data_IF_724098759736
#
_entry.id   IF_724098759736
#
_cell.length_a   1.000
_cell.length_b   1.000
_cell.length_c   1.000
_cell.angle_alpha   90.00
_cell.angle_beta   90.00
_cell.angle_gamma   90.00
#
_symmetry.space_group_name_H-M   'P 1'
#
loop_
_entity.id
_entity.type
_entity.pdbx_description
1 polymer ?
#
# COMPACT_ATOMS: atom_id res chain seq x y z
N UNK A 1 21.41 5.69 -0.63
CA UNK A 1 19.61 5.50 -0.79
C UNK A 1 18.97 6.44 -1.39
N UNK A 2 18.29 5.96 -1.69
CA UNK A 2 17.17 6.85 -3.12
C UNK A 2 15.82 6.72 -2.57
N UNK A 3 15.29 5.77 -1.83
CA UNK A 3 13.90 5.62 -1.61
C UNK A 3 13.46 6.98 -0.56
N UNK A 4 12.37 7.60 -0.90
CA UNK A 4 11.91 8.83 0.20
C UNK A 4 10.60 7.90 -0.09
N UNK A 5 9.68 8.46 1.39
CA UNK A 5 8.56 8.12 1.01
C UNK A 5 7.83 9.34 2.12
N UNK A 6 7.08 9.87 1.29
CA UNK A 6 6.44 11.71 2.35
C UNK A 6 6.38 11.58 3.65
N UNK A 7 7.61 12.33 4.56
CA UNK A 7 8.07 12.52 5.66
C UNK A 7 8.88 11.37 5.90
N UNK A 8 9.27 10.56 5.25
CA UNK A 8 10.48 9.29 5.50
C UNK A 8 11.11 9.14 4.82
N UNK A 9 12.31 8.28 5.41
CA UNK A 9 13.38 7.95 4.37
C UNK A 9 13.24 6.38 4.43
N UNK A 10 12.90 5.77 3.82
CA UNK A 10 13.15 3.83 3.88
C UNK A 10 14.57 3.79 3.59
N UNK A 11 15.37 3.01 5.02
CA UNK A 11 16.19 2.09 4.22
C UNK A 11 16.81 0.85 3.86
N UNK A 12 15.65 0.40 3.64
CA UNK A 12 15.43 -0.88 2.70
C UNK A 12 16.51 -1.23 1.62
N UNK A 13 16.85 -2.19 1.21
CA UNK A 13 17.72 -1.92 0.11
C UNK A 13 18.82 -0.75 0.18
N UNK A 14 19.15 -0.23 1.01
CA UNK A 14 20.35 0.66 0.76
C UNK A 14 21.31 -0.27 0.83
N UNK A 15 22.28 0.20 0.02
CA UNK A 15 23.62 -0.50 -0.44
C UNK A 15 24.95 0.24 -0.17
N UNK A 16 25.84 -0.73 -0.09
CA UNK A 16 26.98 -0.05 0.92
C UNK A 16 28.33 -0.06 -0.04
N UNK A 17 29.04 1.43 0.37
CA UNK A 17 30.01 1.42 -1.04
C UNK A 17 31.26 1.41 -0.28
N UNK A 18 32.55 1.16 -0.56
CA UNK A 18 33.68 1.60 -0.24
C UNK A 18 34.30 3.05 0.04
N UNK A 19 34.83 3.30 0.87
CA UNK A 19 35.20 4.50 1.69
C UNK A 19 35.77 5.57 0.51
N UNK A 20 36.46 4.84 -0.23
CA UNK A 20 37.19 5.31 -1.39
C UNK A 20 36.37 6.26 -2.29
N UNK A 21 34.83 5.18 -2.70
CA UNK A 21 34.33 5.57 -3.75
C UNK A 21 33.19 6.99 -2.60
N UNK A 22 33.21 6.36 -1.43
CA UNK A 22 32.50 7.54 -1.02
C UNK A 22 33.09 8.80 -0.98
N UNK A 23 34.32 8.97 -0.48
CA UNK A 23 35.29 10.16 -0.55
C UNK A 23 34.72 11.42 -1.41
N UNK A 24 34.86 10.68 -2.79
CA UNK A 24 34.54 11.54 -3.97
C UNK A 24 32.70 12.10 -3.92
N UNK A 25 32.26 11.53 -2.99
CA UNK A 25 30.80 12.01 -2.98
C UNK A 25 30.61 12.75 -1.60
N UNK A 26 31.40 13.40 -0.87
CA UNK A 26 31.55 14.09 0.45
C UNK A 26 29.99 15.29 0.58
N UNK A 27 29.89 16.09 -0.39
CA UNK A 27 28.61 16.91 -0.71
C UNK A 27 26.99 16.13 -0.88
N UNK A 28 26.95 14.76 -1.05
CA UNK A 28 25.89 14.22 -0.55
C UNK A 28 25.96 13.41 0.71
N UNK A 29 26.78 13.19 1.75
CA UNK A 29 26.47 12.85 2.71
C UNK A 29 25.87 13.92 4.20
N UNK A 30 25.11 12.91 4.47
CA UNK A 30 24.32 13.32 5.41
C UNK A 30 24.97 13.61 7.04
N UNK A 31 24.59 14.58 7.76
CA UNK A 31 25.07 14.88 8.88
C UNK A 31 24.01 14.89 9.74
N UNK A 32 22.44 14.96 9.54
CA UNK A 32 21.72 14.77 10.34
C UNK A 32 21.04 16.19 10.29
N UNK A 33 20.07 16.59 10.26
CA UNK A 33 19.01 17.97 10.37
C UNK A 33 18.95 18.73 8.77
N UNK A 34 19.23 17.59 7.68
CA UNK A 34 18.88 18.31 6.37
C UNK A 34 17.31 17.67 5.88
N UNK A 35 16.80 18.52 5.11
CA UNK A 35 16.25 17.48 4.31
C UNK A 35 15.96 16.96 3.05
N UNK A 36 16.09 15.86 2.96
CA UNK A 36 15.66 15.17 1.38
C UNK A 36 14.52 15.37 0.62
N UNK A 37 14.85 16.01 -0.80
CA UNK A 37 13.88 16.05 -1.82
C UNK A 37 14.10 15.77 -2.78
N UNK A 38 13.00 14.95 -3.45
CA UNK A 38 13.33 13.85 -4.78
C UNK A 38 13.20 14.99 -5.76
N UNK A 39 14.32 14.94 -6.68
CA UNK A 39 13.98 15.37 -8.13
C UNK A 39 14.08 15.03 -9.29
N UNK A 40 14.00 13.75 -9.18
CA UNK A 40 13.49 12.96 -10.40
C UNK A 40 12.94 11.69 -10.14
N UNK A 41 11.92 11.48 -11.28
CA UNK A 41 10.81 10.83 -10.85
C UNK A 41 9.91 10.63 -10.32
N UNK A 42 9.19 10.48 -9.09
CA UNK A 42 8.29 10.63 -8.07
C UNK A 42 8.71 12.23 -7.00
N UNK A 43 8.32 13.36 -8.58
CA UNK A 43 8.77 14.49 -7.66
C UNK A 43 7.95 14.95 -6.04
N UNK A 44 9.10 15.92 -5.65
CA UNK A 44 8.46 16.08 -4.20
C UNK A 44 8.11 15.98 -3.08
N UNK A 45 8.55 14.25 -2.99
CA UNK A 45 9.22 13.47 -1.98
C UNK A 45 9.66 14.12 -1.19
N UNK A 46 9.82 14.28 0.21
CA UNK A 46 10.51 15.16 1.30
C UNK A 46 10.25 14.12 2.74
N UNK A 47 11.70 14.09 3.26
CA UNK A 47 12.39 13.82 4.73
C UNK A 47 13.08 14.65 5.45
N UNK A 48 12.99 14.67 6.68
CA UNK A 48 14.11 14.88 7.19
C UNK A 48 14.96 13.91 7.40
N UNK A 49 16.16 14.07 8.38
CA UNK A 49 17.19 13.41 8.42
C UNK A 49 17.11 12.98 9.47
N UNK A 50 17.09 12.21 10.17
CA UNK A 50 17.81 11.89 11.55
C UNK A 50 19.15 11.66 11.49
N UNK A 51 19.33 11.66 13.03
CA UNK A 51 20.69 11.88 13.21
C UNK A 51 21.30 10.25 13.13
N UNK A 52 20.57 9.25 13.24
CA UNK A 52 20.90 7.95 13.12
C UNK A 52 21.38 7.69 11.46
N UNK A 53 21.04 8.15 10.71
CA UNK A 53 21.41 8.37 9.40
C UNK A 53 22.98 9.00 9.45
N UNK A 54 23.45 10.14 9.73
CA UNK A 54 24.81 10.34 9.39
C UNK A 54 25.76 9.49 9.26
N UNK A 55 26.69 10.08 8.07
CA UNK A 55 27.73 9.58 7.30
C UNK A 55 26.70 8.89 6.26
N UNK A 56 25.47 8.88 6.08
CA UNK A 56 24.82 7.86 4.93
C UNK A 56 25.17 8.72 3.38
N UNK A 57 25.03 8.42 2.09
CA UNK A 57 24.99 8.88 1.41
C UNK A 57 23.92 8.91 0.43
N UNK A 58 23.53 9.70 -0.50
CA UNK A 58 21.86 9.78 -1.15
C UNK A 58 22.68 9.85 -2.59
N UNK A 59 21.50 9.45 -3.26
CA UNK A 59 21.40 8.88 -5.03
C UNK A 59 21.58 10.47 -5.13
N UNK A 60 22.22 10.97 -6.58
CA UNK A 60 22.18 11.98 -7.77
C UNK A 60 20.68 13.04 -7.74
N UNK A 61 19.62 11.86 -7.78
CA UNK A 61 18.56 11.71 -8.26
C UNK A 61 17.47 12.80 -6.78
N UNK A 62 18.08 12.63 -5.48
CA UNK A 62 17.95 13.14 -4.34
C UNK A 62 18.75 14.54 -4.18
N UNK A 63 18.06 15.58 -3.94
CA UNK A 63 18.29 17.03 -3.06
C UNK A 63 18.67 16.80 -1.65
N UNK A 64 19.52 17.39 -1.71
CA UNK A 64 20.10 17.51 0.07
C UNK A 64 20.06 18.69 0.50
N UNK A 65 19.34 19.12 1.09
CA UNK A 65 18.85 20.79 1.77
C UNK A 65 19.14 21.09 3.15
N UNK A 66 20.84 21.42 3.27
CA UNK A 66 20.73 21.95 4.59
C UNK A 66 19.57 22.84 5.22
N UNK A 67 19.36 22.19 6.59
CA UNK A 67 19.01 23.51 7.08
C UNK A 67 19.32 24.77 8.29
N UNK A 68 18.53 25.30 8.73
CA UNK A 68 19.29 26.16 9.73
C UNK A 68 18.48 25.50 11.27
N UNK A 69 19.47 25.41 12.08
CA UNK A 69 18.66 24.57 13.32
C UNK A 69 17.72 25.53 13.91
N UNK A 70 17.75 26.81 13.75
CA UNK A 70 16.30 27.89 13.97
C UNK A 70 15.53 27.34 14.09
N UNK A 71 15.29 27.71 12.32
CA UNK A 71 14.07 26.60 11.45
C UNK A 71 14.25 25.38 11.88
N UNK A 72 14.40 24.75 11.49
CA UNK A 72 14.32 23.18 11.99
C UNK A 72 13.89 21.96 10.70
N UNK A 73 14.10 21.18 10.49
CA UNK A 73 13.96 20.36 9.11
C UNK A 73 12.71 19.95 9.56
N UNK A 74 12.09 19.21 10.25
CA UNK A 74 10.57 18.92 10.24
C UNK A 74 10.06 20.43 10.14
N UNK A 75 10.31 21.23 10.39
CA UNK A 75 9.13 22.50 9.89
C UNK A 75 9.63 22.26 8.32
N UNK A 76 10.22 22.22 7.97
CA UNK A 76 10.96 22.61 6.23
C UNK A 76 10.10 21.48 5.97
N UNK A 77 10.34 20.40 5.67
CA UNK A 77 9.63 19.21 5.57
C UNK A 77 7.82 18.91 5.68
N UNK A 78 7.53 19.59 6.19
CA UNK A 78 6.03 19.42 6.28
C UNK A 78 5.72 20.66 5.61
N UNK A 79 5.79 21.73 5.36
CA UNK A 79 6.05 23.47 4.30
C UNK A 79 6.44 22.73 3.05
N UNK A 80 7.33 21.80 2.75
CA UNK A 80 7.65 21.42 1.47
C UNK A 80 6.45 20.11 1.10
N UNK A 81 5.69 19.28 1.97
CA UNK A 81 4.96 18.23 1.61
C UNK A 81 3.15 19.35 2.15
N UNK A 82 3.27 20.57 2.00
CA UNK A 82 1.89 21.30 1.59
C UNK A 82 1.49 20.98 0.35
N UNK A 83 0.10 20.96 0.37
CA UNK A 83 -0.60 21.05 -0.90
C UNK A 83 -0.34 22.43 -1.76
N UNK A 84 -0.10 23.50 -1.78
CA UNK A 84 0.63 24.76 -1.91
C UNK A 84 2.05 24.07 -2.41
N UNK A 85 2.84 24.08 -1.62
CA UNK A 85 4.86 23.86 -2.23
C UNK A 85 4.58 22.66 -3.42
N UNK A 86 4.00 21.35 -3.19
CA UNK A 86 3.74 20.52 -4.13
C UNK A 86 3.46 20.96 -5.25
N UNK A 87 2.03 21.49 -5.60
CA UNK A 87 1.81 21.99 -6.92
C UNK A 87 2.62 22.98 -7.28
N UNK A 88 3.06 23.80 -6.96
CA UNK A 88 4.54 25.01 -7.42
C UNK A 88 5.42 24.30 -7.85
N UNK A 89 6.12 23.21 -6.89
CA UNK A 89 7.01 21.90 -7.42
C UNK A 89 6.56 21.63 -8.63
N UNK A 90 5.42 21.03 -8.65
CA UNK A 90 4.95 20.49 -9.85
C UNK A 90 4.76 21.50 -11.05
N UNK A 91 4.33 22.05 -11.07
CA UNK A 91 4.03 23.58 -12.08
C UNK A 91 5.50 23.99 -12.26
N UNK A 92 6.67 24.04 -11.92
CA UNK A 92 8.04 24.27 -12.35
C UNK A 92 8.85 22.71 -12.93
N UNK A 93 8.15 22.18 -12.71
CA UNK A 93 9.08 20.44 -13.27
C UNK A 93 8.99 20.89 -14.39
N UNK A 94 10.31 20.17 -15.28
CA UNK A 94 10.52 20.15 -16.86
C UNK A 94 10.30 18.95 -16.65
N UNK A 95 9.12 18.49 -17.59
CA UNK A 95 8.46 17.36 -18.43
C UNK A 95 8.87 16.66 -19.53
N UNK A 96 10.56 16.67 -20.49
CA UNK A 96 10.99 16.58 -21.54
C UNK A 96 10.96 15.01 -21.18
N UNK A 97 11.29 13.84 -20.47
CA UNK A 97 11.47 13.23 -20.65
C UNK A 97 11.25 12.22 -19.31
N UNK A 98 11.97 12.85 -18.09
CA UNK A 98 11.26 12.25 -16.79
C UNK A 98 11.37 13.82 -16.37
N UNK A 99 9.57 13.92 -15.52
CA UNK A 99 9.75 14.56 -14.59
C UNK A 99 11.18 15.30 -13.50
N UNK A 100 11.19 16.86 -14.03
CA UNK A 100 12.96 16.54 -13.15
C UNK A 100 12.53 17.96 -12.31
N UNK A 101 13.11 18.13 -11.33
CA UNK A 101 13.14 19.26 -10.54
C UNK A 101 14.29 20.35 -10.07
N UNK A 102 14.93 21.57 -11.00
CA UNK A 102 16.09 22.11 -10.66
C UNK A 102 16.06 22.58 -9.33
N UNK A 103 17.22 22.68 -8.67
CA UNK A 103 17.56 23.14 -6.90
C UNK A 103 17.70 24.67 -7.47
N UNK A 104 17.83 25.30 -8.70
CA UNK A 104 17.36 26.75 -8.85
C UNK A 104 15.76 27.17 -8.03
N UNK A 105 15.09 26.20 -8.67
CA UNK A 105 13.42 26.22 -8.39
C UNK A 105 13.27 26.04 -6.71
N UNK A 106 13.89 25.01 -6.26
CA UNK A 106 13.83 24.93 -4.37
C UNK A 106 14.19 25.90 -3.97
N UNK A 107 15.22 27.12 -4.76
CA UNK A 107 15.47 27.71 -3.93
C UNK A 107 14.66 28.93 -3.48
N UNK A 108 14.00 29.21 -4.58
CA UNK A 108 12.65 30.20 -4.88
C UNK A 108 11.47 29.72 -4.42
N UNK A 109 11.13 28.49 -3.50
CA UNK A 109 9.98 28.08 -2.87
C UNK A 109 9.90 29.30 -1.46
N UNK A 110 8.79 29.81 -1.46
CA UNK A 110 8.41 30.82 -0.61
C UNK A 110 7.72 29.55 1.11
N UNK A 111 9.04 29.98 2.24
CA UNK A 111 8.71 28.91 2.72
C UNK A 111 7.91 30.05 3.93
N UNK A 112 6.53 29.74 5.09
CA UNK A 112 6.13 30.63 6.15
C UNK A 112 7.34 30.51 7.24
N UNK A 113 7.40 31.49 7.79
CA UNK A 113 8.39 31.20 9.18
C UNK A 113 7.68 32.10 10.45
N UNK A 114 6.76 31.46 10.45
CA UNK A 114 6.04 32.05 12.05
C UNK A 114 6.86 32.06 13.03
N UNK A 115 6.46 32.63 14.50
CA UNK A 115 7.79 33.13 15.53
C UNK A 115 7.73 31.16 15.89
N UNK A 116 9.31 31.54 16.27
CA UNK A 116 9.76 29.84 16.61
C UNK A 116 8.90 29.25 17.35
N UNK A 117 8.10 29.59 18.39
CA UNK A 117 7.41 28.62 19.47
C UNK A 117 6.07 28.10 18.72
N UNK A 118 5.76 28.56 17.99
CA UNK A 118 4.28 28.67 16.77
C UNK A 118 5.15 27.60 15.81
N UNK A 119 6.44 27.28 15.14
CA UNK A 119 6.57 26.31 14.08
C UNK A 119 7.12 25.17 14.99
N UNK A 120 7.18 25.18 16.51
CA UNK A 120 7.92 24.14 17.74
C UNK A 120 6.39 23.41 17.40
N UNK A 121 5.27 24.01 17.87
CA UNK A 121 4.53 23.60 18.71
C UNK A 121 3.39 22.72 17.38
N UNK A 122 3.71 23.40 15.93
CA UNK A 122 3.01 22.80 15.34
C UNK A 122 3.66 21.64 14.68
N UNK A 123 5.57 21.47 14.75
CA UNK A 123 6.11 20.46 14.52
C UNK A 123 6.18 19.55 14.91
N UNK A 124 6.14 19.22 16.47
CA UNK A 124 5.52 18.76 17.51
C UNK A 124 4.35 17.48 17.38
N UNK A 125 2.83 18.59 17.08
CA UNK A 125 1.74 17.62 16.69
C UNK A 125 1.94 16.54 16.23
N UNK A 126 2.00 17.73 14.65
CA UNK A 126 2.48 17.10 13.19
C UNK A 126 3.18 15.49 13.31
N UNK A 127 4.17 15.89 13.73
CA UNK A 127 5.16 14.94 14.53
C UNK A 127 3.98 13.38 14.95
N UNK A 128 4.01 13.84 15.96
CA UNK A 128 2.89 12.69 17.15
C UNK A 128 1.93 12.00 16.26
N UNK A 129 1.46 13.08 15.25
CA UNK A 129 0.37 12.22 13.75
C UNK A 129 0.84 11.18 13.44
N UNK A 130 2.38 12.08 12.54
CA UNK A 130 2.84 11.20 11.49
C UNK A 130 3.13 9.72 12.21
N UNK A 131 3.98 9.79 13.42
CA UNK A 131 4.40 8.57 14.43
C UNK A 131 3.37 7.53 14.49
N UNK A 132 1.87 7.79 14.82
CA UNK A 132 0.88 7.43 15.05
C UNK A 132 0.90 6.47 13.73
N UNK A 133 0.71 7.41 12.55
CA UNK A 133 0.06 6.90 11.44
C UNK A 133 1.01 5.51 10.59
N UNK A 134 2.42 5.46 11.08
CA UNK A 134 3.42 4.96 10.91
C UNK A 134 2.86 3.23 11.59
N UNK A 135 2.80 3.52 13.47
CA UNK A 135 2.62 2.83 14.61
C UNK A 135 1.32 1.44 13.54
N UNK A 136 -0.03 2.72 13.19
CA UNK A 136 -0.72 1.81 12.75
C UNK A 136 -0.28 0.95 11.52
N UNK A 137 0.11 1.50 10.66
CA UNK A 137 0.87 0.95 9.64
C UNK A 137 1.32 -0.47 9.85
N UNK A 138 2.67 -0.38 10.45
CA UNK A 138 3.33 -1.60 10.84
C UNK A 138 2.52 -2.23 11.80
N UNK A 139 1.67 -2.12 12.26
CA UNK A 139 0.57 -2.97 12.99
C UNK A 139 -0.58 -3.59 11.78
N UNK A 140 -1.01 -3.24 11.30
CA UNK A 140 -1.32 -3.69 9.84
C UNK A 140 -0.73 -4.51 9.03
N UNK A 141 0.51 -4.63 9.09
CA UNK A 141 1.42 -4.91 8.29
C UNK A 141 1.80 -6.79 8.51
N UNK A 142 2.16 -6.32 10.17
CA UNK A 142 1.91 -7.94 11.53
C UNK A 142 1.07 -8.32 11.17
N UNK A 143 -0.59 -7.76 11.05
CA UNK A 143 -1.67 -8.40 11.50
C UNK A 143 -1.60 -8.99 10.28
N UNK A 144 -1.73 -8.74 8.81
CA UNK A 144 -1.55 -9.43 7.57
C UNK A 144 -0.55 -10.61 7.46
N UNK A 145 0.49 -10.51 8.06
CA UNK A 145 1.55 -11.49 8.25
C UNK A 145 1.18 -12.60 8.95
N UNK A 146 0.42 -11.98 9.87
CA UNK A 146 0.10 -12.52 11.22
C UNK A 146 -1.31 -13.81 10.90
N UNK A 147 -2.34 -13.48 9.74
CA UNK A 147 -3.16 -14.01 9.16
C UNK A 147 -2.94 -14.71 8.19
N UNK A 148 -1.68 -14.57 7.05
CA UNK A 148 -1.05 -15.36 6.32
C UNK A 148 -0.75 -16.46 7.04
N UNK A 149 0.17 -16.23 8.10
CA UNK A 149 0.94 -17.55 8.80
C UNK A 149 -0.40 -18.43 9.35
N UNK A 150 -1.35 -18.04 10.32
CA UNK A 150 -2.00 -18.99 10.55
C UNK A 150 -2.81 -19.37 9.28
N UNK A 151 -3.73 -18.69 7.78
CA UNK A 151 -3.98 -19.20 7.34
C UNK A 151 -3.41 -20.64 6.80
N UNK A 152 -1.95 -20.24 6.51
CA UNK A 152 -1.18 -21.40 6.18
C UNK A 152 -1.44 -22.61 7.27
N UNK A 153 -1.01 -22.37 7.91
CA UNK A 153 -0.63 -23.13 9.23
C UNK A 153 -1.98 -24.36 9.55
N UNK A 154 -2.88 -23.22 9.18
CA UNK A 154 -4.59 -24.39 9.33
C UNK A 154 -5.24 -24.94 8.18
N UNK A 155 -4.72 -24.22 6.87
CA UNK A 155 -5.88 -24.78 5.88
C UNK A 155 -4.69 -25.26 4.52
N UNK A 156 -3.47 -25.26 4.97
CA UNK A 156 -2.06 -25.64 3.93
C UNK A 156 -1.42 -26.34 3.99
N UNK A 157 -1.13 -26.25 5.44
CA UNK A 157 -0.34 -27.57 5.91
C UNK A 157 -0.72 -28.28 7.06
N UNK A 158 -2.05 -28.09 7.60
CA UNK A 158 -3.04 -28.46 8.42
C UNK A 158 -2.52 -29.01 9.93
N UNK A 159 -1.76 -27.84 10.48
CA UNK A 159 -0.65 -28.09 11.52
C UNK A 159 -1.79 -28.50 12.74
N UNK A 160 -2.75 -28.17 13.36
CA UNK A 160 -3.56 -28.08 14.42
C UNK A 160 -4.40 -29.46 13.76
N UNK A 161 -4.55 -29.98 12.65
CA UNK A 161 -4.88 -31.65 12.60
C UNK A 161 -3.99 -32.69 12.94
N UNK A 162 -2.50 -32.12 12.53
CA UNK A 162 -1.56 -33.35 12.76
C UNK A 162 -1.68 -32.98 14.12
N UNK A 163 -1.42 -32.15 14.96
CA UNK A 163 -1.02 -31.85 16.81
C UNK A 163 -1.60 -32.65 17.28
N UNK A 164 -3.27 -32.81 16.81
CA UNK A 164 -4.27 -33.86 17.56
C UNK A 164 -3.92 -35.05 17.19
N UNK A 165 -3.91 -35.58 15.89
CA UNK A 165 -3.36 -36.78 15.46
C UNK A 165 -2.26 -37.01 16.27
N UNK A 166 -1.68 -36.29 16.69
CA UNK A 166 0.00 -36.83 17.52
C UNK A 166 -0.45 -36.72 19.03
N UNK A 167 -1.82 -36.54 19.18
CA UNK A 167 -1.80 -36.40 20.93
C UNK A 167 -1.77 -35.20 21.63
N UNK A 168 -0.93 -33.95 20.74
CA UNK A 168 -0.99 -32.63 21.45
C UNK A 168 -1.71 -31.85 21.14
N UNK A 169 -1.52 -30.47 22.35
CA UNK A 169 -2.31 -29.43 21.81
C UNK A 169 -2.29 -28.62 20.90
N UNK A 170 -2.77 -28.04 19.77
CA UNK A 170 -2.50 -27.04 18.71
C UNK A 170 -2.05 -25.99 19.44
N UNK A 171 -1.01 -25.23 18.51
CA UNK A 171 -0.13 -24.03 19.50
C UNK A 171 -1.27 -22.80 18.72
N UNK A 172 -0.95 -21.83 20.09
CA UNK A 172 -1.09 -20.66 18.70
C UNK A 172 -3.23 -20.24 19.08
N UNK A 173 -3.91 -21.47 19.74
CA UNK A 173 -5.36 -21.35 19.27
C UNK A 173 -5.81 -21.62 21.19
N UNK A 174 -7.20 -21.20 21.36
CA UNK A 174 -7.44 -21.78 22.84
C UNK A 174 -8.68 -23.23 22.22
N UNK A 175 -9.06 -23.77 23.37
CA UNK A 175 -9.33 -24.92 23.31
C UNK A 175 -11.02 -24.95 22.41
N UNK A 176 -11.65 -24.21 22.44
CA UNK A 176 -12.83 -23.85 21.74
C UNK A 176 -12.67 -23.98 19.85
N UNK A 177 -11.81 -22.84 19.93
CA UNK A 177 -10.97 -23.24 18.29
C UNK A 177 -10.35 -24.83 18.39
N UNK A 178 -9.77 -25.05 18.77
CA UNK A 178 -9.23 -26.59 18.50
C UNK A 178 -10.09 -27.32 18.67
N UNK A 179 -10.93 -27.34 19.29
CA UNK A 179 -12.13 -27.86 18.59
C UNK A 179 -12.98 -28.23 17.47
N UNK A 180 -13.01 -27.20 16.77
CA UNK A 180 -13.39 -27.04 15.34
C UNK A 180 -12.24 -27.73 14.36
N UNK A 181 -11.05 -28.57 14.62
CA UNK A 181 -10.69 -29.15 13.79
C UNK A 181 -10.75 -30.42 13.97
N UNK A 182 -10.72 -31.35 13.20
CA UNK A 182 -10.55 -33.16 13.66
C UNK A 182 -9.21 -33.64 14.29
N UNK A 183 -9.03 -34.72 14.33
CA UNK A 183 -8.09 -35.24 14.96
C UNK A 183 -7.12 -36.35 14.30
N UNK A 184 -7.59 -36.45 12.80
CA UNK A 184 -7.27 -37.44 11.90
C UNK A 184 -7.29 -36.78 10.59
N UNK A 185 -6.35 -37.33 9.89
CA UNK A 185 -6.61 -36.97 8.18
C UNK A 185 -6.86 -38.44 7.25
N UNK A 186 -8.05 -38.10 6.60
CA UNK A 186 -8.40 -39.07 5.22
C UNK A 186 -7.73 -39.10 3.93
N UNK A 187 -7.56 -40.04 3.13
CA UNK A 187 -7.08 -40.10 1.98
C UNK A 187 -8.21 -38.80 0.74
N UNK A 188 -7.26 -38.90 0.27
CA UNK A 188 -8.08 -37.95 -1.09
C UNK A 188 -6.99 -38.13 -2.13
N UNK A 189 -7.65 -37.68 -3.22
CA UNK A 189 -7.29 -37.32 -4.96
C UNK A 189 -6.06 -36.59 -4.35
N UNK A 190 -6.23 -35.19 -3.60
CA UNK A 190 -4.93 -34.54 -3.50
C UNK A 190 -4.30 -34.21 -2.00
N UNK A 191 -3.86 -35.93 -2.07
CA UNK A 191 -3.53 -35.91 -0.92
C UNK A 191 -3.94 -36.53 0.64
N UNK A 192 -3.52 -35.81 1.53
CA UNK A 192 -4.03 -36.43 3.42
C UNK A 192 -4.68 -35.14 3.37
N UNK A 193 -6.25 -35.07 3.68
CA UNK A 193 -6.78 -33.85 3.89
C UNK A 193 -8.01 -34.28 5.20
N UNK A 194 -7.87 -33.13 6.30
CA UNK A 194 -8.63 -33.69 7.63
C UNK A 194 -9.83 -34.60 7.06
N UNK A 195 -10.20 -35.32 7.96
CA UNK A 195 -11.60 -35.84 8.24
C UNK A 195 -12.67 -34.75 8.25
N UNK A 196 -13.66 -35.22 7.57
CA UNK A 196 -15.09 -34.42 6.97
C UNK A 196 -14.82 -33.25 6.13
N UNK A 197 -13.23 -33.26 5.07
CA UNK A 197 -13.76 -32.75 4.35
C UNK A 197 -13.64 -33.20 2.91
N UNK A 198 -14.42 -32.76 2.29
CA UNK A 198 -14.20 -33.74 0.78
C UNK A 198 -13.61 -32.67 -0.66
N UNK A 199 -12.75 -33.46 -1.83
CA UNK A 199 -12.87 -32.90 -3.00
C UNK A 199 -13.56 -32.86 -3.78
N UNK A 200 -14.41 -31.39 -4.15
CA UNK A 200 -15.37 -31.54 -4.82
C UNK A 200 -14.95 -30.29 -5.80
N UNK A 201 -15.72 -29.99 -7.22
CA UNK A 201 -15.04 -28.98 -7.89
C UNK A 201 -15.85 -27.30 -8.27
N UNK A 202 -15.27 -26.15 -8.23
CA UNK A 202 -15.95 -25.30 -8.38
C UNK A 202 -17.23 -24.93 -8.72
N UNK A 203 -17.59 -25.75 -9.77
CA UNK A 203 -19.02 -25.46 -10.46
C UNK A 203 -19.79 -26.45 -9.36
N UNK A 204 -19.43 -27.45 -8.21
CA UNK A 204 -20.49 -27.80 -7.78
C UNK A 204 -21.43 -26.54 -6.44
N UNK A 205 -19.64 -26.33 -5.75
CA UNK A 205 -20.60 -24.91 -4.83
C UNK A 205 -20.64 -23.68 -5.56
N UNK A 206 -20.35 -23.00 -6.65
CA UNK A 206 -20.53 -22.20 -7.43
C UNK A 206 -21.16 -21.94 -8.51
N UNK A 207 -22.27 -20.86 -8.75
CA UNK A 207 -22.62 -20.64 -10.15
C UNK A 207 -21.47 -19.41 -10.56
N UNK A 208 -21.50 -19.41 -12.22
CA UNK A 208 -21.10 -18.53 -12.78
C UNK A 208 -22.09 -17.31 -13.37
N UNK A 209 -22.18 -16.27 -12.72
CA UNK A 209 -23.00 -15.39 -13.16
C UNK A 209 -22.98 -15.01 -14.31
N UNK A 210 -24.26 -14.67 -15.62
CA UNK A 210 -23.77 -14.77 -16.66
C UNK A 210 -24.89 -13.70 -16.90
N UNK A 211 -25.86 -12.94 -15.99
CA UNK A 211 -26.15 -11.86 -15.98
C UNK A 211 -25.83 -10.51 -16.60
N UNK A 212 -25.86 -9.83 -17.78
CA UNK A 212 -25.87 -8.91 -18.25
C UNK A 212 -26.22 -7.59 -18.25
N UNK A 213 -25.85 -6.45 -17.46
CA UNK A 213 -26.47 -5.35 -17.75
C UNK A 213 -25.92 -4.81 -18.88
N UNK A 214 -26.73 -3.65 -19.54
CA UNK A 214 -25.99 -2.56 -20.44
C UNK A 214 -26.14 -0.52 -19.62
N UNK A 215 -25.35 -0.79 -19.09
CA UNK A 215 -25.10 0.76 -18.50
C UNK A 215 -25.63 1.69 -19.28
N UNK A 216 -25.18 1.96 -20.59
CA UNK A 216 -25.35 2.88 -21.53
C UNK A 216 -26.78 2.96 -21.91
N UNK A 217 -27.96 1.88 -21.36
CA UNK A 217 -29.12 2.11 -21.90
C UNK A 217 -30.10 2.68 -20.34
N UNK A 218 -29.04 2.76 -19.01
CA UNK A 218 -29.26 3.64 -17.91
C UNK A 218 -28.31 4.83 -17.61
N UNK A 219 -28.76 5.48 -18.71
CA UNK A 219 -27.60 6.98 -18.39
C UNK A 219 -27.32 7.12 -17.43
N UNK A 220 -28.38 7.62 -16.67
CA UNK A 220 -28.53 8.17 -15.35
C UNK A 220 -28.64 7.55 -13.94
N UNK A 221 -28.39 6.48 -13.96
CA UNK A 221 -27.97 5.49 -12.99
C UNK A 221 -26.90 5.31 -12.60
N UNK A 222 -26.38 5.40 -11.14
CA UNK A 222 -25.70 5.42 -10.89
C UNK A 222 -25.03 3.83 -10.39
N UNK A 223 -24.02 3.26 -10.80
CA UNK A 223 -23.47 1.77 -10.98
C UNK A 223 -22.24 2.28 -9.66
N UNK A 224 -22.29 1.04 -8.76
CA UNK A 224 -21.17 0.67 -8.27
C UNK A 224 -19.76 -0.28 -8.81
N UNK A 225 -19.27 0.16 -9.48
CA UNK A 225 -18.14 -0.47 -10.97
C UNK A 225 -17.39 -1.21 -10.33
N UNK A 226 -16.92 -2.13 -10.32
CA UNK A 226 -15.83 -3.14 -9.89
C UNK A 226 -14.87 -3.26 -10.88
N UNK A 227 -13.54 -2.82 -11.60
CA UNK A 227 -13.21 -3.06 -12.68
C UNK A 227 -11.60 -3.32 -11.73
N UNK A 228 -10.81 -3.86 -13.21
CA UNK A 228 -9.26 -3.60 -13.22
C UNK A 228 -8.54 -2.70 -12.59
N UNK A 229 -9.00 -1.74 -13.07
CA UNK A 229 -8.42 -0.20 -12.71
C UNK A 229 -8.76 -0.07 -11.29
N UNK A 230 -9.57 -0.65 -10.84
CA UNK A 230 -10.20 0.34 -9.14
C UNK A 230 -9.53 -0.74 -8.26
N UNK A 231 -9.41 -2.49 -8.88
CA UNK A 231 -9.30 -3.51 -7.81
C UNK A 231 -7.75 -2.87 -7.90
N UNK A 232 -6.89 -3.05 -8.69
CA UNK A 232 -5.33 -2.34 -8.44
C UNK A 232 -5.08 -1.06 -7.69
N UNK A 233 -6.12 -0.11 -7.75
CA UNK A 233 -6.15 0.88 -6.87
C UNK A 233 -6.72 1.17 -5.72
N UNK A 234 -6.89 0.37 -5.24
CA UNK A 234 -7.43 -0.09 -3.40
C UNK A 234 -8.26 -1.26 -3.46
N UNK A 235 -8.94 -1.79 -4.50
CA UNK A 235 -10.31 -2.86 -4.14
C UNK A 235 -11.26 -1.93 -4.01
N UNK A 236 -11.85 -0.88 -4.62
CA UNK A 236 -12.90 -0.14 -4.19
C UNK A 236 -13.50 0.27 -5.27
N UNK A 237 -14.91 -0.04 -5.71
CA UNK A 237 -15.84 0.20 -6.76
C UNK A 237 -15.70 1.58 -6.75
N UNK A 238 -16.02 2.01 -8.42
CA UNK A 238 -15.97 3.37 -8.71
C UNK A 238 -17.12 3.87 -8.51
N UNK A 239 -17.88 4.45 -8.30
CA UNK A 239 -19.05 5.43 -8.70
C UNK A 239 -19.21 6.18 -9.82
N UNK A 240 -19.86 5.43 -10.97
CA UNK A 240 -20.26 6.70 -12.03
C UNK A 240 -21.20 6.23 -12.74
N UNK A 241 -21.92 7.33 -13.46
CA UNK A 241 -23.08 7.11 -14.15
C UNK A 241 -22.97 5.92 -15.33
N UNK A 242 -24.55 5.45 -15.48
CA UNK A 242 -24.62 4.36 -16.44
C UNK A 242 -23.88 4.77 -18.45
N UNK A 243 -24.17 6.30 -18.54
CA UNK A 243 -23.78 7.02 -19.57
C UNK A 243 -22.12 7.31 -19.44
N UNK A 244 -21.21 7.06 -18.45
CA UNK A 244 -20.08 6.93 -18.89
C UNK A 244 -19.43 5.37 -18.81
N UNK A 245 -20.14 4.31 -18.93
CA UNK A 245 -20.06 2.74 -19.10
C UNK A 245 -20.56 2.47 -20.34
N UNK A 246 -19.66 2.58 -21.25
CA UNK A 246 -19.76 2.01 -22.80
C UNK A 246 -20.17 0.68 -23.33
N UNK A 247 -19.47 0.02 -22.10
CA UNK A 247 -18.91 -1.51 -22.63
C UNK A 247 -19.99 -2.23 -21.34
N UNK A 248 -21.11 -3.35 -22.51
CA UNK A 248 -21.79 -4.37 -21.12
C UNK A 248 -21.12 -4.82 -19.82
N UNK A 249 -21.59 -4.88 -19.14
CA UNK A 249 -21.05 -5.68 -17.47
C UNK A 249 -21.87 -6.55 -16.47
N UNK A 250 -21.27 -7.70 -16.12
CA UNK A 250 -21.88 -8.20 -15.46
C UNK A 250 -22.55 -7.92 -14.19
N UNK A 251 -23.75 -8.32 -13.90
CA UNK A 251 -24.81 -8.01 -12.60
C UNK A 251 -23.41 -8.37 -11.18
N UNK A 252 -23.19 -7.92 -10.26
CA UNK A 252 -23.03 -8.22 -9.18
C UNK A 252 -23.91 -8.39 -8.29
N UNK A 253 -24.13 -9.97 -7.61
CA UNK A 253 -25.55 -9.80 -6.71
C UNK A 253 -24.39 -10.17 -4.90
N UNK A 254 -25.25 -10.40 -3.80
CA UNK A 254 -24.73 -10.96 -2.56
C UNK A 254 -24.11 -12.51 -2.81
N UNK A 255 -23.19 -12.49 -2.24
CA UNK A 255 -22.23 -13.56 -1.92
C UNK A 255 -21.42 -13.58 -3.75
N UNK A 256 -21.84 -12.74 -4.08
CA UNK A 256 -20.41 -13.01 -5.11
C UNK A 256 -18.62 -13.10 -5.07
N UNK A 257 -17.85 -13.35 -5.39
CA UNK A 257 -16.66 -13.66 -5.60
C UNK A 257 -16.18 -13.44 -7.19
N UNK A 258 -15.56 -12.15 -7.95
CA UNK A 258 -15.09 -11.34 -8.64
C UNK A 258 -13.22 -12.64 -9.13
N UNK A 259 -13.32 -12.95 -9.88
CA UNK A 259 -12.06 -13.72 -10.13
C UNK A 259 -11.48 -13.13 -11.89
N UNK A 260 -10.33 -12.20 -12.18
CA UNK A 260 -9.53 -11.44 -13.29
C UNK A 260 -9.45 -13.21 -13.76
N UNK A 261 -10.06 -12.65 -15.21
CA UNK A 261 -9.84 -13.98 -15.93
C UNK A 261 -8.27 -13.29 -16.89
N UNK A 262 -7.73 -12.24 -17.05
CA UNK A 262 -6.98 -11.20 -17.64
C UNK A 262 -5.59 -11.25 -16.49
N UNK A 263 -4.18 -11.88 -17.00
CA UNK A 263 -2.77 -12.01 -16.62
C UNK A 263 -3.13 -12.82 -15.51
N UNK A 264 -3.36 -14.35 -15.64
CA UNK A 264 -3.33 -15.50 -14.66
C UNK A 264 -2.61 -15.69 -13.47
N UNK A 265 -0.82 -14.82 -13.71
CA UNK A 265 0.25 -15.07 -12.83
C UNK A 265 -0.12 -13.66 -11.84
N UNK A 266 -1.20 -12.84 -12.15
CA UNK A 266 -1.29 -11.82 -11.38
C UNK A 266 -2.86 -12.54 -10.18
N UNK A 267 -2.90 -12.58 -9.37
CA UNK A 267 -4.31 -13.35 -8.48
C UNK A 267 -5.06 -11.71 -8.45
N UNK A 268 -5.94 -12.00 -9.27
CA UNK A 268 -7.25 -10.85 -8.91
C UNK A 268 -8.77 -11.55 -8.37
N UNK A 269 -8.64 -11.43 -6.71
CA UNK A 269 -9.66 -12.05 -6.30
C UNK A 269 -10.39 -10.89 -5.45
N UNK A 270 -11.29 -10.79 -6.04
CA UNK A 270 -12.35 -9.60 -5.06
C UNK A 270 -13.64 -10.41 -4.46
N UNK A 271 -13.74 -9.80 -3.15
CA UNK A 271 -15.03 -10.06 -2.59
C UNK A 271 -15.63 -8.81 -2.62
N UNK A 272 -17.00 -8.55 -3.12
CA UNK A 272 -17.37 -7.31 -3.23
C UNK A 272 -18.25 -6.79 -2.04
N UNK A 273 -18.23 -6.38 -1.25
CA UNK A 273 -18.81 -5.20 -0.51
C UNK A 273 -20.30 -4.58 -0.65
N UNK A 274 -21.20 -5.21 -1.38
CA UNK A 274 -22.37 -4.35 -1.93
C UNK A 274 -23.38 -3.57 -1.14
N UNK A 275 -23.19 -2.49 -1.83
CA UNK A 275 -24.28 -1.47 -1.26
C UNK A 275 -25.77 -1.68 -1.45
N UNK A 276 -26.80 -0.94 -0.59
CA UNK A 276 -27.85 -0.88 -0.68
C UNK A 276 -28.72 0.16 -1.52
N UNK A 277 -27.72 1.20 -1.85
CA UNK A 277 -28.35 2.37 -2.35
C UNK A 277 -27.63 2.25 -4.13
N UNK A 278 -26.96 1.40 -4.33
CA UNK A 278 -26.87 1.34 -6.24
C UNK A 278 -26.99 -0.22 -6.97
N UNK A 279 -27.16 -0.10 -7.82
CA UNK A 279 -26.60 -1.44 -8.71
C UNK A 279 -25.17 -2.04 -8.47
N UNK A 280 -24.60 -2.85 -8.63
CA UNK A 280 -22.91 -3.31 -8.34
C UNK A 280 -23.07 -3.94 -9.72
N UNK A 281 -21.92 -3.62 -10.71
CA UNK A 281 -21.63 -3.78 -11.89
C UNK A 281 -19.93 -4.36 -11.84
N UNK A 282 -19.92 -5.43 -12.63
CA UNK A 282 -18.17 -5.79 -12.99
C UNK A 282 -17.66 -5.84 -14.13
N UNK A 283 -16.67 -5.21 -14.55
CA UNK A 283 -16.23 -5.22 -16.02
C UNK A 283 -16.23 -7.28 -16.43
N UNK A 284 -16.51 -6.91 -17.50
CA UNK A 284 -16.65 -8.79 -18.71
C UNK A 284 -15.29 -9.45 -17.84
N UNK A 285 -14.09 -8.65 -17.40
CA UNK A 285 -13.26 -9.47 -17.53
C UNK A 285 -13.02 -10.22 -16.19
N UNK A 286 -13.66 -9.73 -15.19
CA UNK A 286 -14.32 -10.75 -14.00
C UNK A 286 -14.74 -11.77 -14.46
#
# INVERSE_FOLDING_TARGET
MNNLTNGRIDPTGALRIARDIEAQYGRTRLKGGEVLLSLVGTLGLTAAVPKAMIGWNVARAIGVIPVNEEVGAKWIDFCLRSPQLQERMSARATTTVQATLNLKDVRELPIPLPPKAVREEIAHILGTLDDKIELNRQMNETLDEIARTLFTSWFVTFDPVRAKADGRQPEGMDAETAALFPDRFVDSELGPIPEGWEVGTLGVIAALSRTTVKPNQHLDEIFDHYSLPSFDQGQIPVREPGSRINSNKTLVVPNSVLISKLNPHIPRVWLPQLRNDARSICSTEF
#
